data_IF_674757330557
#
_entry.id   IF_674757330557
#
_cell.length_a   1.000
_cell.length_b   1.000
_cell.length_c   1.000
_cell.angle_alpha   90.00
_cell.angle_beta   90.00
_cell.angle_gamma   90.00
#
_symmetry.space_group_name_H-M   'P 1'
#
loop_
_entity.id
_entity.type
_entity.pdbx_description
1 polymer ?
#
# COMPACT_ATOMS: atom_id res chain seq x y z
N UNK A 1 1.13 -0.97 24.48
CA UNK A 1 1.48 -1.09 22.66
C UNK A 1 0.56 -2.38 22.09
N UNK A 2 0.23 -1.84 21.09
CA UNK A 2 -0.35 -2.72 20.05
C UNK A 2 0.78 -3.35 19.16
N UNK A 3 0.82 -4.38 18.98
CA UNK A 3 1.78 -5.33 17.97
C UNK A 3 2.26 -4.74 16.48
N UNK A 4 1.12 -3.63 16.03
CA UNK A 4 1.44 -2.92 14.61
C UNK A 4 2.34 -1.80 14.54
N UNK A 5 2.52 -1.03 16.06
CA UNK A 5 3.29 0.30 15.88
C UNK A 5 4.59 -0.40 15.58
N UNK A 6 4.91 -1.59 15.90
CA UNK A 6 6.50 -1.74 16.08
C UNK A 6 6.80 -2.85 14.56
N UNK A 7 5.88 -3.50 13.85
CA UNK A 7 6.22 -3.66 12.48
C UNK A 7 6.04 -2.42 11.50
N UNK A 8 5.70 -1.40 11.76
CA UNK A 8 5.18 -0.58 10.91
C UNK A 8 6.62 0.59 11.01
N UNK A 9 6.84 0.41 12.16
CA UNK A 9 8.86 1.25 12.23
C UNK A 9 9.82 0.29 11.29
N UNK A 10 9.68 -1.13 11.79
CA UNK A 10 10.94 -1.90 11.74
C UNK A 10 10.74 -2.50 10.27
N UNK A 11 9.66 -3.32 9.58
CA UNK A 11 10.32 -3.37 8.29
C UNK A 11 10.43 -3.09 7.19
N UNK A 12 10.37 -1.75 7.33
CA UNK A 12 10.80 -1.16 5.87
C UNK A 12 12.78 -1.23 6.07
N UNK A 13 12.97 -0.99 7.62
CA UNK A 13 14.14 -0.74 7.55
C UNK A 13 14.77 -2.06 7.80
N UNK A 14 14.38 -3.18 7.91
CA UNK A 14 14.66 -4.69 7.98
C UNK A 14 14.46 -5.38 6.88
N UNK A 15 13.29 -5.45 6.45
CA UNK A 15 12.92 -6.63 5.94
C UNK A 15 12.87 -5.63 4.08
N UNK A 16 12.29 -4.56 4.12
CA UNK A 16 12.45 -3.56 2.81
C UNK A 16 13.84 -3.26 2.26
N UNK A 17 14.54 -3.03 3.35
CA UNK A 17 16.13 -2.55 2.53
C UNK A 17 16.53 -3.21 2.62
N UNK A 18 16.77 -4.93 3.01
CA UNK A 18 17.43 -6.28 2.47
C UNK A 18 16.81 -6.71 1.26
N UNK A 19 15.70 -6.69 0.71
CA UNK A 19 14.82 -6.82 -0.50
C UNK A 19 15.06 -6.31 -1.40
N UNK A 20 15.58 -4.77 -1.33
CA UNK A 20 15.96 -3.64 -2.17
C UNK A 20 16.94 -4.51 -3.24
N UNK A 21 17.80 -5.23 -3.48
CA UNK A 21 18.59 -5.86 -4.45
C UNK A 21 18.62 -7.36 -4.13
N UNK A 22 17.31 -7.79 -3.73
CA UNK A 22 17.27 -9.11 -3.73
C UNK A 22 16.10 -9.89 -4.62
N UNK A 23 15.67 -11.04 -4.65
CA UNK A 23 14.20 -11.62 -5.08
C UNK A 23 13.12 -11.32 -3.92
N UNK A 24 12.00 -10.41 -4.89
CA UNK A 24 10.80 -10.09 -3.53
C UNK A 24 10.11 -11.18 -3.72
N UNK A 25 10.14 -12.13 -4.16
CA UNK A 25 9.07 -13.17 -4.34
C UNK A 25 8.02 -13.33 -2.84
N UNK A 26 8.93 -13.20 -2.29
CA UNK A 26 8.28 -13.56 -0.77
C UNK A 26 7.30 -13.29 -0.31
N UNK A 27 7.28 -11.60 -0.73
CA UNK A 27 6.03 -10.48 -0.62
C UNK A 27 5.03 -10.55 -1.04
N UNK A 28 5.00 -11.35 -2.38
CA UNK A 28 3.64 -11.59 -2.96
C UNK A 28 3.49 -13.24 -2.17
N UNK A 29 3.90 -14.00 -1.80
CA UNK A 29 3.83 -15.25 -0.76
C UNK A 29 3.46 -14.66 0.61
N UNK A 30 3.60 -13.41 0.95
CA UNK A 30 3.09 -13.02 2.49
C UNK A 30 1.92 -12.10 2.14
N UNK A 31 1.64 -11.96 0.79
CA UNK A 31 0.43 -11.16 0.28
C UNK A 31 -0.93 -11.69 0.52
N UNK A 32 -0.37 -13.41 -0.15
CA UNK A 32 -1.59 -14.36 -0.41
C UNK A 32 -1.52 -15.46 1.00
N UNK A 33 -1.34 -14.83 2.15
CA UNK A 33 -1.52 -15.89 3.73
C UNK A 33 -2.67 -15.81 3.84
N UNK A 34 -3.29 -16.22 4.88
CA UNK A 34 -4.44 -15.93 5.85
C UNK A 34 -3.89 -14.94 6.99
N UNK A 35 -2.51 -14.66 7.21
CA UNK A 35 -2.03 -14.13 8.33
C UNK A 35 -2.21 -12.32 8.19
N UNK A 36 -3.00 -12.01 9.33
CA UNK A 36 -3.30 -10.47 8.83
C UNK A 36 -1.68 -10.11 9.36
N UNK A 37 -0.61 -10.26 9.37
CA UNK A 37 0.62 -9.42 9.92
C UNK A 37 1.50 -10.03 9.04
N UNK A 38 1.32 -10.66 8.29
CA UNK A 38 2.01 -11.82 6.68
C UNK A 38 1.61 -10.76 5.97
N UNK A 39 0.59 -10.18 5.64
CA UNK A 39 0.05 -9.06 4.62
C UNK A 39 0.50 -8.02 4.75
N UNK A 40 0.74 -7.32 6.05
CA UNK A 40 0.73 -6.35 6.67
C UNK A 40 2.41 -6.13 6.37
N UNK A 41 2.88 -6.88 6.61
CA UNK A 41 4.76 -6.84 6.54
C UNK A 41 5.14 -7.04 4.76
N UNK A 42 4.08 -7.67 3.85
CA UNK A 42 4.74 -7.90 2.44
C UNK A 42 4.11 -6.05 2.08
N UNK A 43 3.11 -5.63 2.45
CA UNK A 43 2.82 -4.17 2.03
C UNK A 43 3.82 -3.22 2.40
N UNK A 44 3.85 -3.27 3.90
CA UNK A 44 5.03 -2.30 4.73
C UNK A 44 6.49 -2.53 4.01
N UNK A 45 6.87 -3.57 3.68
CA UNK A 45 8.30 -3.50 3.35
C UNK A 45 8.21 -2.83 1.87
N UNK A 46 7.25 -2.64 0.90
CA UNK A 46 7.76 -2.17 -0.06
C UNK A 46 7.92 -0.44 0.14
N UNK A 47 7.64 0.29 1.49
CA UNK A 47 8.08 1.07 1.38
C UNK A 47 9.21 1.25 1.42
N UNK A 48 10.48 0.70 1.64
CA UNK A 48 11.62 0.72 1.43
C UNK A 48 11.77 0.62 -0.42
N UNK A 49 11.10 0.50 -1.12
CA UNK A 49 11.27 0.24 -2.65
C UNK A 49 10.78 1.28 -3.30
N UNK A 50 9.48 2.22 -2.66
CA UNK A 50 8.72 3.38 -2.82
C UNK A 50 9.58 4.63 -2.59
N UNK A 51 11.00 4.47 -1.80
CA UNK A 51 11.80 5.74 -1.23
C UNK A 51 12.73 5.79 -2.69
N UNK A 52 13.08 4.52 -3.09
CA UNK A 52 13.86 4.64 -4.24
C UNK A 52 13.01 4.60 -5.32
N UNK A 53 11.99 5.39 -5.31
CA UNK A 53 11.00 5.29 -6.90
C UNK A 53 11.05 3.98 -7.79
N UNK A 54 11.08 2.98 -6.73
CA UNK A 54 10.35 1.39 -7.42
C UNK A 54 8.68 1.46 -6.95
N UNK A 55 7.95 0.96 -7.59
CA UNK A 55 6.60 1.52 -7.21
C UNK A 55 6.32 -0.02 -7.28
N UNK A 56 6.09 -0.98 -8.18
CA UNK A 56 6.47 -2.21 -8.75
C UNK A 56 5.36 -2.82 -8.31
N UNK A 57 6.17 -2.98 -6.87
CA UNK A 57 5.63 -4.59 -6.06
C UNK A 57 4.32 -3.46 -5.35
N UNK A 58 4.68 -2.72 -4.96
CA UNK A 58 3.73 -1.92 -4.21
C UNK A 58 2.57 -1.83 -5.26
N UNK A 59 2.63 -1.94 -6.69
CA UNK A 59 0.87 -1.52 -6.76
C UNK A 59 0.45 -3.06 -6.85
N UNK A 60 1.17 -4.04 -7.20
CA UNK A 60 1.40 -5.59 -7.51
C UNK A 60 0.28 -5.88 -6.50
N UNK A 61 0.93 -5.89 -4.97
CA UNK A 61 0.65 -6.09 -3.95
C UNK A 61 -0.80 -5.55 -3.39
N UNK A 62 -0.75 -4.23 -3.94
CA UNK A 62 -2.07 -3.55 -3.36
C UNK A 62 -3.57 -4.18 -4.49
N UNK A 63 -3.27 -4.26 -5.59
CA UNK A 63 -3.94 -5.16 -6.40
C UNK A 63 -4.14 -6.99 -5.69
N UNK A 64 -3.56 -7.55 -5.16
CA UNK A 64 -3.59 -9.02 -4.59
C UNK A 64 -4.58 -8.54 -3.49
N UNK A 65 -4.24 -7.38 -2.66
CA UNK A 65 -4.98 -7.04 -1.54
C UNK A 65 -6.47 -6.43 -1.73
N UNK A 66 -6.70 -5.42 -3.33
CA UNK A 66 -7.48 -5.42 -3.16
C UNK A 66 -9.08 -5.41 -2.33
N UNK A 67 -9.40 -6.63 -2.28
CA UNK A 67 -10.60 -7.62 -2.40
C UNK A 67 -10.48 -8.24 -0.48
N UNK A 68 -9.30 -7.73 0.14
CA UNK A 68 -9.13 -8.07 1.75
C UNK A 68 -10.68 -7.64 2.52
N UNK A 69 -10.48 -8.22 3.28
CA UNK A 69 -11.96 -7.73 4.95
C UNK A 69 -11.16 -7.19 5.73
N UNK A 70 -9.92 -7.16 5.74
CA UNK A 70 -9.28 -6.53 7.06
C UNK A 70 -8.96 -4.73 6.95
N UNK A 71 -10.04 -4.16 7.58
CA UNK A 71 -9.42 -2.75 7.37
C UNK A 71 -8.06 -2.53 7.84
N UNK A 72 -7.64 -2.95 8.79
CA UNK A 72 -6.08 -2.80 9.11
C UNK A 72 -5.29 -2.85 7.74
N UNK A 73 -5.43 -4.01 6.83
CA UNK A 73 -4.67 -4.36 5.56
C UNK A 73 -5.35 -3.13 4.73
N UNK A 74 -6.43 -2.44 4.67
CA UNK A 74 -6.79 -1.10 3.75
C UNK A 74 -5.93 -0.25 4.15
N UNK A 75 -5.57 0.26 5.78
CA UNK A 75 -5.18 1.42 5.79
C UNK A 75 -3.46 0.78 5.40
N UNK A 76 -3.22 -0.38 5.66
CA UNK A 76 -1.52 -0.17 5.12
C UNK A 76 -1.24 -0.26 3.65
N UNK A 77 -2.19 -0.59 2.54
CA UNK A 77 -2.65 -0.45 1.32
C UNK A 77 -2.36 1.06 0.98
N UNK A 78 -3.51 1.65 1.86
CA UNK A 78 -3.92 3.16 1.58
C UNK A 78 -3.11 3.90 1.93
N UNK A 79 -1.83 3.80 2.92
CA UNK A 79 -0.71 4.24 3.44
C UNK A 79 -0.06 4.18 2.19
N UNK A 80 0.85 2.74 1.84
CA UNK A 80 1.60 3.15 0.46
C UNK A 80 0.99 3.50 -0.70
N UNK A 81 0.23 3.19 -1.20
CA UNK A 81 -0.47 4.15 -2.37
C UNK A 81 -0.66 5.60 -2.22
N UNK A 82 -0.47 6.40 -1.07
CA UNK A 82 -0.26 7.70 -0.72
C UNK A 82 1.05 8.26 -0.65
N UNK A 83 1.74 7.40 -0.28
CA UNK A 83 3.39 7.56 -0.18
C UNK A 83 4.30 7.43 -1.62
N UNK A 84 3.51 6.73 -2.39
CA UNK A 84 3.67 6.97 -4.12
C UNK A 84 3.60 8.23 -4.75
N UNK A 85 1.88 8.65 -3.63
CA UNK A 85 1.95 9.81 -4.43
C UNK A 85 2.46 11.01 -4.32
N UNK A 86 3.35 10.91 -2.74
CA UNK A 86 4.02 12.15 -2.16
C UNK A 86 5.41 12.43 -3.29
N UNK A 87 6.12 10.77 -3.99
CA UNK A 87 6.67 11.01 -5.35
C UNK A 87 6.03 11.21 -6.36
N UNK A 88 5.82 10.20 -6.68
CA UNK A 88 4.94 10.81 -8.36
C UNK A 88 3.11 10.81 -7.87
N UNK A 89 2.25 11.59 -8.04
CA UNK A 89 0.92 11.71 -8.04
C UNK A 89 0.26 10.80 -9.03
N UNK A 90 1.18 11.21 -10.09
CA UNK A 90 0.74 10.70 -11.72
C UNK A 90 0.17 9.26 -11.70
N UNK A 91 0.90 8.69 -11.31
CA UNK A 91 1.24 7.51 -11.33
C UNK A 91 0.72 6.48 -10.05
N UNK A 92 0.52 7.33 -8.94
CA UNK A 92 -1.15 6.89 -8.10
C UNK A 92 -2.36 7.25 -8.90
N UNK A 93 -2.52 8.24 -9.47
CA UNK A 93 -3.93 8.60 -10.41
C UNK A 93 -4.16 7.34 -10.84
N UNK A 94 -3.17 6.72 -11.74
CA UNK A 94 -3.34 5.68 -12.97
C UNK A 94 -4.18 4.85 -12.28
N UNK A 95 -3.39 4.19 -11.11
CA UNK A 95 -3.61 3.13 -10.48
C UNK A 95 -5.36 3.08 -9.60
N UNK A 96 -5.92 4.60 -9.03
CA UNK A 96 -6.63 5.04 -8.75
C UNK A 96 -7.72 4.89 -9.55
N UNK A 97 -7.49 5.52 -10.84
CA UNK A 97 -8.83 5.13 -12.29
C UNK A 97 -8.93 4.06 -12.90
N UNK A 98 -7.68 3.04 -12.30
CA UNK A 98 -8.23 1.74 -12.77
C UNK A 98 -9.49 1.06 -11.77
N UNK A 99 -9.10 1.56 -10.47
CA UNK A 99 -9.35 0.91 -9.23
C UNK A 99 -10.58 1.28 -8.02
N UNK A 100 -10.80 2.87 -8.33
CA UNK A 100 -11.37 3.64 -7.41
C UNK A 100 -12.79 2.83 -6.92
N UNK A 101 -13.11 2.42 -8.22
CA UNK A 101 -14.78 1.98 -7.95
C UNK A 101 -15.32 0.62 -7.14
N UNK A 102 -13.96 -0.10 -7.45
CA UNK A 102 -13.97 -1.69 -6.29
C UNK A 102 -13.01 -1.34 -4.96
N UNK A 103 -12.35 -0.36 -5.13
CA UNK A 103 -11.48 0.00 -3.75
C UNK A 103 -12.42 -0.10 -2.52
N UNK A 104 -11.68 -1.06 -1.21
CA UNK A 104 -12.59 -0.48 -0.25
C UNK A 104 -12.54 0.92 0.09
N UNK A 105 -13.27 1.63 0.76
CA UNK A 105 -13.35 2.66 1.19
C UNK A 105 -12.86 3.56 1.85
N UNK A 106 -12.03 2.70 3.14
CA UNK A 106 -10.69 2.76 3.72
C UNK A 106 -9.53 2.80 3.12
N UNK A 107 -9.64 2.52 2.43
CA UNK A 107 -8.35 1.93 1.51
C UNK A 107 -7.74 3.75 0.25
N UNK A 108 -8.84 3.48 0.07
CA UNK A 108 -9.27 4.80 -0.87
C UNK A 108 -9.14 6.30 -0.40
N UNK A 109 -9.56 6.32 1.10
CA UNK A 109 -9.60 7.68 1.72
C UNK A 109 -7.64 7.71 2.13
N UNK A 110 -7.19 6.79 2.44
CA UNK A 110 -5.90 6.98 2.91
C UNK A 110 -5.24 7.45 1.38
N UNK A 111 -5.15 6.78 0.59
CA UNK A 111 -4.75 6.89 -0.71
C UNK A 111 -4.47 8.69 -0.75
N UNK A 112 -5.82 8.92 -0.83
CA UNK A 112 -6.68 10.36 -1.52
C UNK A 112 -6.16 11.15 -0.51
N UNK A 113 -5.59 10.97 0.95
CA UNK A 113 -5.49 11.90 1.71
C UNK A 113 -4.91 13.13 1.28
N UNK A 114 -4.16 13.36 0.94
CA UNK A 114 -2.95 14.66 0.61
C UNK A 114 -3.89 15.55 -1.13
N UNK A 115 -4.77 14.73 -1.35
CA UNK A 115 -5.27 15.20 -2.69
C UNK A 115 -6.21 16.45 -2.13
N UNK A 116 -6.16 17.80 -3.16
CA UNK A 116 -7.13 18.67 -2.95
C UNK A 116 -8.70 17.94 -2.85
N UNK A 117 -9.72 18.82 -2.21
CA UNK A 117 -11.25 18.86 -1.94
C UNK A 117 -12.09 18.40 -3.80
N UNK A 118 -11.25 19.01 -4.45
CA UNK A 118 -11.93 18.83 -6.13
C UNK A 118 -12.03 17.29 -6.28
N UNK A 119 -10.35 16.58 -6.47
CA UNK A 119 -10.06 15.16 -6.46
C UNK A 119 -10.58 14.47 -5.77
N UNK A 120 -10.65 14.85 -4.41
CA UNK A 120 -11.20 13.69 -3.30
C UNK A 120 -12.98 13.81 -3.48
N UNK A 121 -13.58 14.54 -4.40
CA UNK A 121 -15.00 14.59 -3.91
C UNK A 121 -15.47 13.66 -5.58
N UNK A 122 -14.31 13.82 -6.80
CA UNK A 122 -14.55 12.75 -7.81
C UNK A 122 -13.55 11.68 -7.50
N UNK A 123 -13.03 11.21 -6.53
CA UNK A 123 -12.70 10.25 -6.10
C UNK A 123 -14.14 9.74 -5.25
N UNK A 124 -14.43 10.05 -4.08
CA UNK A 124 -15.77 9.70 -3.44
C UNK A 124 -16.80 9.75 -3.77
N UNK A 125 -17.36 10.50 -5.00
CA UNK A 125 -18.20 10.95 -5.01
C UNK A 125 -19.69 9.58 -5.87
N UNK A 126 -18.77 8.47 -6.08
CA UNK A 126 -19.49 7.29 -6.08
C UNK A 126 -19.61 6.04 -5.40
#
# INVERSE_FOLDING_TARGET
>A
MNNWDLVDVTIPKIVGAYLVDKGRGILYTLAKSSNLWEKRIAVVATFAFIRNDDFTDSFAIAEILLNDTHDLIHKAVGWMLREIGKRNQDVEEEFLQKHYKTMPRTMLRYAIERFDDEKREHYMGK
#
